data_IF_604237748980
#
_entry.id   IF_604237748980
#
_cell.length_a   1.000
_cell.length_b   1.000
_cell.length_c   1.000
_cell.angle_alpha   90.00
_cell.angle_beta   90.00
_cell.angle_gamma   90.00
#
_symmetry.space_group_name_H-M   'P 1'
#
loop_
_entity.id
_entity.type
_entity.pdbx_description
1 polymer ?
#
# COMPACT_ATOMS: atom_id res chain seq x y z
N UNK A 1 -15.46 -6.79 14.14
CA UNK A 1 -14.56 -6.89 12.63
C UNK A 1 -14.58 -6.01 11.91
N UNK A 2 -13.41 -5.01 11.41
CA UNK A 2 -13.26 -4.02 10.01
C UNK A 2 -12.87 -4.53 9.38
N UNK A 3 -13.75 -4.22 7.71
CA UNK A 3 -13.14 -4.93 6.60
C UNK A 3 -12.57 -3.85 5.75
N UNK A 4 -11.62 -4.42 4.94
CA UNK A 4 -10.46 -4.07 4.06
C UNK A 4 -10.40 -4.25 2.81
N UNK A 5 -10.63 -3.35 1.38
CA UNK A 5 -10.28 -4.17 0.18
C UNK A 5 -9.54 -2.87 -0.46
N UNK A 6 -8.08 -3.77 -0.58
CA UNK A 6 -7.23 -3.32 -1.56
C UNK A 6 -7.57 -3.44 -2.77
N UNK A 7 -7.60 -3.06 -3.95
CA UNK A 7 -7.58 -2.81 -5.41
C UNK A 7 -6.16 -2.62 -5.78
N UNK A 8 -5.50 -3.17 -6.39
CA UNK A 8 -3.53 -3.15 -6.46
C UNK A 8 -3.05 -4.07 -6.79
N UNK A 9 -1.46 -4.40 -6.62
CA UNK A 9 -0.74 -4.55 -7.08
C UNK A 9 0.45 -5.50 -6.36
N UNK A 10 1.50 -5.58 -6.37
CA UNK A 10 1.95 -6.08 -5.24
C UNK A 10 2.64 -4.83 -4.06
N UNK A 11 2.32 -3.34 -4.37
CA UNK A 11 2.73 -2.82 -3.92
C UNK A 11 1.89 -2.56 -2.33
N UNK A 12 0.46 -2.88 -2.61
CA UNK A 12 -0.65 -3.28 -1.40
C UNK A 12 -0.35 -4.19 -1.38
N UNK A 13 0.07 -5.56 -1.93
CA UNK A 13 0.60 -6.73 -0.99
C UNK A 13 1.79 -6.62 -0.11
N UNK A 14 2.67 -5.45 -0.08
CA UNK A 14 3.94 -5.38 0.72
C UNK A 14 2.96 -4.35 1.71
N UNK A 15 2.21 -3.36 1.67
CA UNK A 15 1.08 -2.90 2.62
C UNK A 15 0.43 -3.86 3.73
N UNK A 16 -0.39 -4.81 2.76
CA UNK A 16 -1.19 -5.43 3.71
C UNK A 16 -0.76 -6.65 4.05
N UNK A 17 0.51 -7.15 3.85
CA UNK A 17 1.26 -8.54 3.86
C UNK A 17 0.80 -8.51 5.54
N UNK A 18 1.30 -8.04 6.48
CA UNK A 18 1.34 -8.04 8.32
C UNK A 18 0.18 -6.73 8.83
N UNK A 19 -0.97 -6.34 7.91
CA UNK A 19 -2.16 -5.65 8.77
C UNK A 19 -2.42 -6.45 9.33
N UNK A 20 -3.16 -7.64 8.97
CA UNK A 20 -4.49 -8.06 9.62
C UNK A 20 -3.50 -8.56 11.14
N UNK A 21 -2.52 -9.14 10.96
CA UNK A 21 -1.62 -9.80 12.36
C UNK A 21 -1.39 -8.61 13.34
N UNK A 22 -1.10 -7.87 12.57
CA UNK A 22 -0.60 -6.31 13.53
C UNK A 22 -1.87 -5.89 14.37
N UNK A 23 -3.16 -5.83 13.58
CA UNK A 23 -4.52 -5.58 14.10
C UNK A 23 -5.13 -6.67 14.82
N UNK A 24 -5.02 -7.79 14.92
CA UNK A 24 -5.30 -9.09 15.67
C UNK A 24 -4.56 -8.69 17.13
N UNK A 25 -3.01 -8.07 16.89
CA UNK A 25 -2.36 -8.50 17.89
C UNK A 25 -2.75 -7.12 19.07
N UNK A 26 -3.12 -6.12 18.22
CA UNK A 26 -3.97 -4.92 19.07
C UNK A 26 -5.75 -4.88 19.35
N UNK A 27 -5.56 -6.29 19.43
CA UNK A 27 -7.11 -5.97 19.68
C UNK A 27 -8.07 -6.08 18.61
N UNK A 28 -7.82 -5.63 17.42
CA UNK A 28 -8.76 -5.35 16.41
C UNK A 28 -9.35 -6.11 15.28
N UNK A 29 -10.20 -6.68 15.37
CA UNK A 29 -10.60 -7.72 14.90
C UNK A 29 -11.18 -7.26 12.74
N UNK A 30 -9.96 -7.65 12.17
CA UNK A 30 -10.08 -7.23 10.61
C UNK A 30 -10.54 -8.59 9.53
N UNK A 31 -10.82 -7.87 8.64
CA UNK A 31 -10.88 -8.75 7.51
C UNK A 31 -9.98 -7.92 6.21
N UNK A 32 -8.61 -8.35 5.86
CA UNK A 32 -7.94 -7.40 4.65
C UNK A 32 -8.08 -8.63 3.38
N UNK A 33 -8.40 -7.75 2.22
CA UNK A 33 -8.32 -8.56 1.10
C UNK A 33 -7.48 -7.68 0.40
N UNK A 34 -6.57 -8.57 -0.56
CA UNK A 34 -5.78 -7.77 -1.57
C UNK A 34 -6.18 -8.16 -3.13
N UNK A 35 -6.84 -7.66 -3.76
CA UNK A 35 -6.80 -7.84 -5.32
C UNK A 35 -5.71 -7.39 -5.85
N UNK A 36 -4.94 -8.53 -6.14
CA UNK A 36 -3.73 -8.76 -6.66
C UNK A 36 -3.34 -9.11 -8.11
N UNK A 37 -3.17 -7.96 -9.13
CA UNK A 37 -2.79 -8.33 -10.55
C UNK A 37 -0.95 -7.96 -10.34
N UNK A 38 0.26 -8.33 -10.60
CA UNK A 38 1.61 -8.02 -10.57
C UNK A 38 1.66 -6.74 -11.77
N UNK A 39 1.96 -5.73 -11.01
CA UNK A 39 2.38 -4.33 -11.64
C UNK A 39 1.07 -4.08 -12.67
N UNK A 40 -0.35 -4.04 -11.95
CA UNK A 40 -1.30 -3.79 -12.38
C UNK A 40 -1.50 -1.93 -12.34
N UNK A 41 -1.51 -0.95 -13.64
CA UNK A 41 -2.13 0.06 -13.64
C UNK A 41 -3.38 0.14 -13.42
N UNK A 42 -3.68 1.27 -13.16
CA UNK A 42 -5.12 2.31 -13.14
C UNK A 42 -5.93 1.72 -14.50
N UNK A 43 -5.25 2.09 -15.53
CA UNK A 43 -5.99 1.71 -17.00
C UNK A 43 -6.66 0.16 -17.07
N UNK A 44 -5.58 -0.48 -15.97
CA UNK A 44 -5.47 -1.98 -16.27
C UNK A 44 -6.96 -2.57 -15.85
N UNK A 45 -6.89 -1.61 -14.04
CA UNK A 45 -8.31 -2.07 -12.99
C UNK A 45 -9.08 -1.52 -14.21
N UNK A 46 -9.42 -0.77 -14.46
CA UNK A 46 -10.43 0.22 -15.25
C UNK A 46 -10.87 -0.99 -16.76
N UNK A 47 -10.49 -1.56 -16.89
CA UNK A 47 -10.67 -2.29 -18.53
C UNK A 47 -11.10 -3.86 -18.11
N UNK A 48 -10.29 -4.23 -16.31
CA UNK A 48 -11.11 -5.29 -16.01
C UNK A 48 -12.64 -4.79 -15.52
N UNK A 49 -12.79 -4.03 -14.52
CA UNK A 49 -14.36 -3.61 -14.31
C UNK A 49 -15.25 -3.64 -15.38
N UNK A 50 -14.49 -2.80 -17.15
CA UNK A 50 -15.62 -2.67 -17.94
C UNK A 50 -16.07 -4.45 -19.23
N UNK A 51 -15.17 -4.84 -18.39
CA UNK A 51 -15.10 -6.45 -18.99
C UNK A 51 -15.49 -7.23 -17.92
N UNK A 52 -15.55 -7.72 -16.80
CA UNK A 52 -16.05 -7.92 -15.70
C UNK A 52 -15.30 -9.11 -15.54
N UNK A 53 -13.84 -8.98 -16.02
CA UNK A 53 -12.66 -10.00 -16.00
C UNK A 53 -12.38 -10.47 -14.59
N UNK A 54 -12.25 -11.78 -14.03
CA UNK A 54 -12.02 -12.47 -13.23
C UNK A 54 -10.30 -12.77 -12.50
N UNK A 55 -9.60 -11.85 -12.89
CA UNK A 55 -8.44 -11.58 -13.53
C UNK A 55 -7.00 -11.44 -11.42
N UNK A 56 -8.10 -10.95 -10.63
CA UNK A 56 -7.66 -11.02 -9.57
C UNK A 56 -7.13 -11.98 -8.60
N UNK A 57 -5.88 -12.16 -8.31
CA UNK A 57 -5.16 -13.11 -7.34
C UNK A 57 -6.11 -12.45 -6.30
N UNK A 58 -6.86 -13.13 -5.32
CA UNK A 58 -8.04 -12.62 -4.53
C UNK A 58 -6.65 -13.13 -3.19
N UNK A 59 -6.30 -11.97 -2.22
CA UNK A 59 -5.02 -12.24 -1.27
C UNK A 59 -6.09 -12.27 0.03
N UNK A 60 -6.11 -13.19 1.00
CA UNK A 60 -6.63 -12.90 2.17
C UNK A 60 -5.75 -12.67 3.54
N UNK A 61 -6.03 -11.86 4.34
CA UNK A 61 -4.85 -11.48 5.65
C UNK A 61 -3.66 -11.63 5.55
N UNK A 62 -2.98 -11.15 4.44
CA UNK A 62 -1.37 -11.35 3.86
C UNK A 62 -1.16 -12.19 3.26
N UNK A 63 -1.82 -13.56 3.00
CA UNK A 63 -1.56 -14.88 2.69
C UNK A 63 -2.34 -14.92 1.09
N UNK A 64 -1.51 -15.34 0.39
CA UNK A 64 -1.82 -15.91 -1.27
C UNK A 64 -3.25 -16.89 -1.14
N UNK A 65 -3.64 -16.81 -1.84
CA UNK A 65 -4.90 -17.69 -2.51
C UNK A 65 -5.32 -18.12 -3.70
N UNK A 66 -5.51 -19.23 -4.16
CA UNK A 66 -5.70 -19.96 -5.32
C UNK A 66 -7.29 -19.45 -5.82
N UNK A 67 -8.02 -18.46 -4.95
CA UNK A 67 -9.05 -18.05 -5.91
C UNK A 67 -8.87 -16.69 -6.78
N UNK A 68 -9.45 -16.76 -7.97
CA UNK A 68 -9.54 -15.68 -8.75
C UNK A 68 -11.14 -15.00 -8.87
N UNK A 69 -11.07 -13.48 -8.68
CA UNK A 69 -12.05 -13.11 -8.69
C UNK A 69 -11.95 -11.56 -9.52
N UNK A 70 -13.67 -11.31 -9.94
CA UNK A 70 -13.34 -10.03 -10.13
C UNK A 70 -13.33 -9.15 -9.28
N UNK A 71 -13.48 -7.11 -9.26
CA UNK A 71 -13.40 -6.55 -8.54
C UNK A 71 -14.88 -6.02 -8.43
N UNK A 72 -16.13 -6.71 -9.00
CA UNK A 72 -17.00 -6.47 -8.84
C UNK A 72 -17.70 -7.38 -8.20
N UNK A 73 -17.27 -8.72 -8.08
CA UNK A 73 -17.55 -10.12 -7.12
C UNK A 73 -17.04 -9.80 -5.55
N UNK A 74 -16.09 -9.11 -5.91
CA UNK A 74 -15.38 -8.78 -4.15
C UNK A 74 -16.02 -7.63 -4.04
N UNK A 75 -16.23 -6.61 -4.61
CA UNK A 75 -17.48 -5.79 -3.90
C UNK A 75 -18.57 -6.20 -3.26
N UNK A 76 -19.30 -7.17 -3.74
CA UNK A 76 -20.49 -7.99 -3.01
C UNK A 76 -20.55 -8.90 -2.25
N UNK A 77 -18.65 -9.34 -1.93
CA UNK A 77 -18.86 -10.12 -1.10
C UNK A 77 -18.85 -10.03 0.56
N UNK A 78 -18.52 -8.22 0.99
CA UNK A 78 -18.76 -7.89 1.88
C UNK A 78 -19.02 -6.48 2.60
N UNK A 79 -19.94 -5.66 3.53
CA UNK A 79 -19.97 -4.70 3.79
C UNK A 79 -18.51 -4.13 4.16
N UNK A 80 -17.62 -3.41 3.26
CA UNK A 80 -16.28 -2.92 3.43
C UNK A 80 -16.46 -1.58 4.05
N UNK A 81 -15.78 -1.38 5.10
CA UNK A 81 -15.34 -0.14 5.92
C UNK A 81 -14.43 0.60 5.21
N UNK A 82 -13.31 0.21 4.42
CA UNK A 82 -12.43 0.76 3.96
C UNK A 82 -12.22 0.24 2.50
N UNK A 83 -12.35 1.02 1.58
CA UNK A 83 -11.69 0.59 0.03
C UNK A 83 -10.54 1.96 -0.30
N UNK A 84 -9.16 1.24 -0.86
CA UNK A 84 -8.09 1.24 -1.03
C UNK A 84 -7.75 1.08 -2.39
N UNK A 85 -7.22 2.43 -2.90
CA UNK A 85 -6.76 1.96 -4.51
C UNK A 85 -5.28 2.44 -4.73
N UNK A 86 -4.98 2.48 -5.94
CA UNK A 86 -3.22 3.13 -5.78
C UNK A 86 -3.05 3.12 -7.44
N UNK A 87 -1.85 3.89 -8.12
CA UNK A 87 -1.27 3.67 -9.12
C UNK A 87 -0.44 2.66 -9.25
N UNK A 88 0.04 1.67 -10.32
CA UNK A 88 1.30 1.00 -10.84
C UNK A 88 2.59 2.07 -10.50
N UNK A 89 3.27 1.44 -9.72
CA UNK A 89 4.95 2.03 -9.48
C UNK A 89 5.06 2.90 -10.52
N UNK A 90 5.83 2.68 -11.73
CA UNK A 90 6.53 3.30 -12.82
C UNK A 90 5.79 4.23 -13.27
N UNK A 91 4.37 4.24 -13.11
CA UNK A 91 3.10 5.48 -13.35
C UNK A 91 3.09 6.21 -12.51
N UNK A 92 3.21 6.05 -11.30
CA UNK A 92 2.79 6.94 -10.56
C UNK A 92 2.95 8.24 -9.79
N UNK A 93 4.04 8.39 -10.43
CA UNK A 93 4.68 10.53 -10.85
C UNK A 93 4.39 10.52 -12.33
N UNK A 94 3.21 10.51 -13.05
CA UNK A 94 2.73 10.64 -13.77
C UNK A 94 1.14 10.93 -13.98
N UNK A 95 1.02 11.92 -13.62
CA UNK A 95 -0.43 12.51 -13.61
C UNK A 95 -1.56 12.49 -14.87
N UNK A 96 -1.08 11.86 -16.01
CA UNK A 96 -2.18 11.89 -17.10
C UNK A 96 -2.03 10.16 -17.10
N UNK A 97 -1.28 9.48 -16.59
CA UNK A 97 -1.99 8.03 -16.38
C UNK A 97 -3.21 8.15 -15.12
N UNK A 98 -3.35 8.74 -14.10
CA UNK A 98 -4.49 8.94 -13.25
C UNK A 98 -5.85 9.25 -13.94
N UNK A 99 -6.21 9.54 -14.95
CA UNK A 99 -7.45 10.06 -15.28
C UNK A 99 -7.43 9.86 -16.90
N UNK A 100 -8.27 9.09 -17.49
CA UNK A 100 -9.91 8.85 -16.84
C UNK A 100 -10.40 8.54 -15.99
N UNK A 101 -9.33 7.16 -15.33
CA UNK A 101 -9.43 6.03 -14.88
C UNK A 101 -9.33 5.97 -13.18
N UNK A 102 -8.96 6.85 -12.81
CA UNK A 102 -8.99 6.44 -11.26
C UNK A 102 -10.82 7.13 -11.17
N UNK A 103 -11.08 8.52 -11.70
CA UNK A 103 -12.11 8.97 -11.76
C UNK A 103 -13.60 7.48 -12.13
N UNK A 104 -13.19 6.94 -12.67
CA UNK A 104 -14.42 5.85 -13.40
C UNK A 104 -14.54 4.51 -12.67
N UNK A 105 -13.08 4.55 -12.05
CA UNK A 105 -12.75 3.33 -10.82
C UNK A 105 -13.83 3.92 -9.76
N UNK A 106 -13.43 4.97 -9.23
CA UNK A 106 -13.97 5.57 -8.07
C UNK A 106 -15.66 5.65 -8.41
N UNK A 107 -15.89 6.02 -9.39
CA UNK A 107 -17.38 6.33 -9.87
C UNK A 107 -18.15 5.31 -9.47
N UNK A 108 -17.54 4.20 -10.49
CA UNK A 108 -18.12 2.82 -10.66
C UNK A 108 -18.17 2.15 -8.96
N UNK A 109 -17.40 2.40 -7.57
CA UNK A 109 -16.89 1.68 -6.35
C UNK A 109 -18.30 2.50 -6.04
N UNK A 110 -18.47 3.85 -5.83
CA UNK A 110 -19.60 4.94 -5.48
C UNK A 110 -20.72 4.44 -6.10
N UNK A 111 -21.43 4.04 -7.04
CA UNK A 111 -22.24 3.27 -7.46
C UNK A 111 -22.60 2.31 -6.57
N UNK A 112 -21.71 1.32 -6.47
CA UNK A 112 -21.63 -0.09 -5.48
C UNK A 112 -22.11 -0.07 -4.21
N UNK A 113 -21.37 1.22 -3.48
CA UNK A 113 -20.98 0.93 -2.00
C UNK A 113 -22.34 2.46 -1.60
N UNK A 114 -22.76 3.27 -2.39
CA UNK A 114 -23.86 4.27 -2.42
C UNK A 114 -25.00 3.42 -2.03
N UNK A 115 -25.69 2.41 -3.13
CA UNK A 115 -26.62 1.45 -3.11
C UNK A 115 -26.54 0.17 -1.81
N UNK A 116 -25.66 0.16 -1.30
CA UNK A 116 -25.39 -0.67 -0.05
C UNK A 116 -24.51 -0.82 0.73
N UNK A 117 -23.76 -0.41 0.79
CA UNK A 117 -22.56 0.52 1.74
C UNK A 117 -22.12 1.81 2.23
N UNK A 118 -23.16 2.94 2.52
CA UNK A 118 -23.18 3.81 2.46
C UNK A 118 -22.13 4.58 3.08
N UNK A 119 -21.30 3.66 4.24
CA UNK A 119 -20.35 3.94 5.43
C UNK A 119 -19.31 3.73 4.79
N UNK A 120 -18.83 3.45 3.28
CA UNK A 120 -17.72 2.42 2.98
C UNK A 120 -16.83 3.98 2.86
N UNK A 121 -15.78 4.27 3.39
CA UNK A 121 -14.51 4.89 3.02
C UNK A 121 -13.63 4.60 1.41
N UNK A 122 -13.39 5.82 0.51
CA UNK A 122 -12.18 5.41 -0.39
C UNK A 122 -10.93 6.09 0.02
N UNK A 123 -9.94 5.54 0.01
CA UNK A 123 -8.75 5.81 0.14
C UNK A 123 -7.74 5.72 -0.51
N UNK A 124 -7.00 6.67 -0.77
CA UNK A 124 -5.73 6.62 -2.20
C UNK A 124 -4.72 5.86 -1.60
N UNK A 125 -3.70 4.87 -1.68
CA UNK A 125 -2.77 4.49 -0.90
C UNK A 125 -1.26 5.54 -2.18
N UNK A 126 -0.58 6.32 -1.35
CA UNK A 126 0.66 7.08 -1.40
C UNK A 126 1.82 5.94 -1.35
N UNK A 127 1.80 5.13 -2.68
CA UNK A 127 2.95 4.33 -2.78
C UNK A 127 4.62 4.84 -3.12
N UNK A 128 5.42 4.45 -2.90
CA UNK A 128 6.93 4.96 -2.12
C UNK A 128 7.57 4.97 -3.52
N UNK A 129 8.86 6.29 -3.79
CA UNK A 129 9.83 6.18 -4.46
C UNK A 129 10.87 4.86 -4.88
N UNK A 130 11.11 4.46 -5.89
CA UNK A 130 12.12 3.52 -5.92
C UNK A 130 13.51 3.83 -5.13
N UNK A 131 14.54 2.53 -4.75
CA UNK A 131 15.49 2.88 -4.23
C UNK A 131 16.92 3.64 -4.90
N UNK A 132 17.81 4.58 -4.42
CA UNK A 132 18.95 4.82 -5.09
C UNK A 132 19.65 3.52 -5.60
N UNK A 133 19.71 3.69 -7.06
CA UNK A 133 20.65 2.64 -7.81
C UNK A 133 19.76 1.25 -8.30
N UNK A 134 18.39 1.51 -7.95
CA UNK A 134 17.38 0.85 -8.59
C UNK A 134 17.49 0.65 -10.19
N UNK A 135 17.54 -0.91 -10.41
CA UNK A 135 17.69 -1.36 -11.90
C UNK A 135 16.77 -1.87 -12.43
N UNK A 136 15.65 -1.54 -11.66
CA UNK A 136 13.86 -1.53 -12.78
C UNK A 136 13.96 -0.56 -13.99
N UNK A 137 13.86 -1.10 -15.03
CA UNK A 137 13.82 0.06 -16.18
C UNK A 137 12.82 1.01 -16.70
N UNK A 138 11.74 1.10 -15.96
CA UNK A 138 11.25 2.28 -15.86
C UNK A 138 11.66 3.32 -15.14
N UNK A 139 12.63 3.30 -13.97
CA UNK A 139 13.61 4.16 -13.52
C UNK A 139 14.27 5.35 -14.05
N UNK A 140 14.35 4.51 -15.75
CA UNK A 140 14.62 5.67 -15.95
C UNK A 140 13.85 6.89 -16.63
N UNK A 141 12.29 6.72 -16.23
CA UNK A 141 11.56 7.66 -16.58
C UNK A 141 11.51 8.70 -15.75
N UNK A 142 12.17 8.53 -14.18
CA UNK A 142 12.74 9.68 -13.34
C UNK A 142 14.18 9.69 -13.71
N UNK A 143 14.83 9.36 -14.35
CA UNK A 143 16.28 10.21 -14.51
C UNK A 143 17.06 8.72 -13.63
N UNK A 144 16.35 7.90 -12.81
CA UNK A 144 17.07 7.03 -11.68
C UNK A 144 17.49 8.27 -10.40
N UNK A 145 16.00 8.67 -10.21
CA UNK A 145 16.24 10.16 -9.28
C UNK A 145 15.19 9.38 -8.34
N UNK A 146 15.82 8.71 -6.97
CA UNK A 146 14.83 8.65 -5.97
C UNK A 146 13.74 9.94 -5.22
N UNK A 147 14.61 11.28 -5.69
CA UNK A 147 13.81 12.06 -5.01
C UNK A 147 13.10 12.83 -6.06
N UNK A 148 13.45 12.92 -7.39
CA UNK A 148 12.42 13.20 -8.45
C UNK A 148 11.07 12.13 -8.45
N UNK A 149 11.33 10.61 -8.38
CA UNK A 149 10.56 9.93 -8.43
C UNK A 149 9.44 10.19 -7.39
N UNK A 150 10.08 10.43 -5.95
CA UNK A 150 8.95 11.13 -4.53
C UNK A 150 8.68 12.24 -4.93
N UNK A 151 9.28 13.29 -5.41
CA UNK A 151 8.23 14.84 -5.63
C UNK A 151 7.30 14.46 -6.82
N UNK A 152 7.76 14.00 -7.83
CA UNK A 152 6.36 13.63 -8.68
C UNK A 152 5.21 12.44 -8.29
N UNK A 153 5.34 11.28 -7.71
CA UNK A 153 4.76 10.68 -7.04
C UNK A 153 3.67 11.40 -5.90
N UNK A 154 4.10 12.22 -5.08
CA UNK A 154 3.87 13.06 -4.21
C UNK A 154 2.55 13.94 -5.07
N UNK A 155 3.50 14.31 -5.82
CA UNK A 155 2.43 15.60 -6.49
C UNK A 155 0.96 14.99 -7.03
N UNK A 156 1.19 13.52 -7.37
CA UNK A 156 0.38 13.00 -8.20
C UNK A 156 -0.88 12.59 -7.51
N UNK A 157 -0.19 12.01 -6.15
CA UNK A 157 -1.32 11.48 -5.69
C UNK A 157 -1.82 12.74 -4.22
N UNK A 158 -1.22 13.58 -3.73
CA UNK A 158 -1.96 14.80 -3.23
C UNK A 158 -3.05 15.61 -4.23
N UNK A 159 -2.63 15.92 -5.56
CA UNK A 159 -3.63 16.19 -6.18
C UNK A 159 -5.06 15.55 -6.83
N UNK A 160 -4.75 14.17 -6.83
CA UNK A 160 -5.76 13.12 -6.93
C UNK A 160 -6.48 13.01 -5.79
N UNK A 161 -5.64 13.12 -4.59
CA UNK A 161 -6.39 13.11 -3.19
C UNK A 161 -7.04 14.20 -3.12
N UNK A 162 -6.65 15.23 -3.58
CA UNK A 162 -7.52 16.30 -3.16
C UNK A 162 -8.90 16.72 -3.98
N UNK A 163 -8.46 16.47 -5.20
CA UNK A 163 -9.65 16.26 -6.38
C UNK A 163 -10.67 15.56 -6.08
N UNK A 164 -10.36 14.32 -5.52
CA UNK A 164 -11.68 13.45 -4.92
C UNK A 164 -12.24 13.56 -3.84
N UNK A 165 -11.70 13.82 -2.65
CA UNK A 165 -11.65 14.30 -1.52
C UNK A 165 -11.46 12.76 -0.63
N UNK A 166 -10.09 11.92 -1.05
CA UNK A 166 -9.77 10.94 -0.43
C UNK A 166 -9.09 11.08 0.78
N UNK A 167 -8.94 10.13 1.54
CA UNK A 167 -8.17 10.37 3.05
C UNK A 167 -6.81 9.92 1.78
N UNK A 168 -5.64 10.16 1.70
CA UNK A 168 -4.35 9.19 1.63
C UNK A 168 -3.71 8.25 3.07
N UNK A 169 -3.44 7.14 2.28
CA UNK A 169 -2.32 6.44 3.28
C UNK A 169 -0.98 6.69 2.67
N UNK A 170 -0.17 7.75 3.51
CA UNK A 170 1.19 8.38 2.89
C UNK A 170 1.83 7.73 2.92
N UNK A 171 1.84 6.19 2.61
CA UNK A 171 3.02 5.22 3.06
C UNK A 171 4.23 5.58 2.06
N UNK A 172 4.35 6.54 0.98
CA UNK A 172 5.57 7.17 0.41
C UNK A 172 6.18 7.93 1.27
N UNK A 173 5.68 9.43 1.50
CA UNK A 173 6.38 10.16 2.89
C UNK A 173 6.62 9.41 3.72
N UNK A 174 6.06 8.31 4.44
CA UNK A 174 6.81 7.89 5.66
C UNK A 174 8.15 6.74 5.33
N UNK A 175 8.02 6.24 4.06
CA UNK A 175 9.14 5.28 3.69
C UNK A 175 10.25 6.48 3.07
N UNK A 176 9.86 7.52 2.81
CA UNK A 176 11.36 8.79 2.28
C UNK A 176 11.67 9.37 3.78
N UNK A 177 11.07 9.79 4.34
CA UNK A 177 11.10 9.92 5.62
C UNK A 177 12.36 9.17 6.22
N UNK A 178 11.70 7.59 6.44
CA UNK A 178 12.43 6.62 7.48
C UNK A 178 14.11 6.48 6.73
N UNK A 179 13.96 6.95 5.78
CA UNK A 179 15.46 6.81 4.45
C UNK A 179 16.23 7.48 4.49
N UNK A 180 15.75 8.99 5.27
CA UNK A 180 16.78 9.56 6.18
C UNK A 180 17.13 9.62 7.77
N UNK A 181 16.79 8.12 8.07
CA UNK A 181 17.26 8.32 9.11
C UNK A 181 18.04 6.86 9.58
N UNK A 182 18.83 6.74 10.54
CA UNK A 182 19.21 5.95 11.06
C UNK A 182 18.30 4.34 11.29
N UNK A 183 18.72 3.29 11.27
CA UNK A 183 19.81 2.57 10.55
C UNK A 183 19.55 2.51 8.99
N UNK A 184 18.05 3.27 8.28
CA UNK A 184 17.65 3.15 6.92
C UNK A 184 18.28 3.71 5.64
N UNK A 185 19.68 4.79 6.21
CA UNK A 185 20.08 5.08 5.31
C UNK A 185 21.19 4.36 3.82
N UNK A 186 21.02 4.10 3.30
CA UNK A 186 22.00 3.27 2.03
C UNK A 186 23.06 3.75 2.07
N UNK A 187 22.86 4.71 1.55
CA UNK A 187 24.12 5.95 1.08
C UNK A 187 25.40 5.93 2.44
N UNK A 188 25.06 5.84 3.90
CA UNK A 188 25.59 6.03 4.66
C UNK A 188 26.18 4.06 4.99
N UNK A 189 25.99 3.11 4.21
CA UNK A 189 25.96 1.79 4.75
C UNK A 189 25.19 1.36 5.25
N UNK A 190 23.69 1.97 5.63
CA UNK A 190 22.58 1.79 6.90
C UNK A 190 22.05 0.30 6.08
N UNK A 191 20.68 -0.13 6.42
CA UNK A 191 19.57 -0.81 5.76
C UNK A 191 18.92 -0.79 4.80
N UNK A 192 18.80 -1.57 3.92
CA UNK A 192 17.36 -1.02 2.57
C UNK A 192 16.73 -1.59 3.59
N UNK A 193 15.17 -0.50 2.98
CA UNK A 193 13.82 -0.87 3.08
C UNK A 193 13.04 -1.02 2.08
N UNK A 194 13.85 -1.77 0.73
CA UNK A 194 13.35 -2.40 -0.04
C UNK A 194 14.53 -3.69 -0.22
N UNK A 195 13.79 -4.82 -1.29
CA UNK A 195 14.33 -6.24 -1.75
C UNK A 195 14.88 -5.86 -2.89
N UNK A 196 14.71 -5.32 -3.78
CA UNK A 196 15.00 -5.67 -5.18
C UNK A 196 15.30 -3.81 -5.81
N UNK A 197 15.17 -3.58 -4.99
CA UNK A 197 15.24 -1.92 -5.13
C UNK A 197 13.96 -0.74 -5.70
N UNK A 198 12.95 -1.79 -5.30
CA UNK A 198 11.55 -1.06 -5.80
C UNK A 198 10.40 -1.80 -4.55
N UNK A 199 10.39 -2.88 -4.52
CA UNK A 199 9.21 -3.75 -3.38
C UNK A 199 10.19 -3.27 -1.79
N UNK A 200 9.39 -3.35 -1.37
CA UNK A 200 9.69 -3.28 -0.06
C UNK A 200 10.57 -4.83 0.78
N UNK A 201 11.16 -4.22 1.78
CA UNK A 201 12.57 -5.42 2.44
C UNK A 201 11.00 -6.17 3.32
N UNK A 202 12.14 -7.50 3.19
CA UNK A 202 11.19 -8.75 4.23
C UNK A 202 12.03 -8.54 5.72
N UNK A 203 11.62 -8.81 6.93
CA UNK A 203 10.06 -8.28 7.46
C UNK A 203 10.23 -6.42 7.49
N UNK A 204 11.33 -5.90 7.32
CA UNK A 204 10.76 -4.15 7.60
C UNK A 204 10.44 -3.43 7.30
N UNK A 205 10.43 -3.38 5.94
CA UNK A 205 9.57 -2.82 4.79
C UNK A 205 8.05 -2.80 5.06
N UNK A 206 8.11 -4.00 4.62
CA UNK A 206 6.82 -4.40 4.97
C UNK A 206 6.06 -4.13 6.14
N UNK A 207 6.76 -4.53 7.36
CA UNK A 207 6.06 -4.20 8.57
C UNK A 207 6.04 -2.26 8.83
N UNK A 208 6.62 -1.54 8.27
CA UNK A 208 6.74 0.03 7.97
C UNK A 208 5.30 0.40 8.08
N UNK A 209 5.23 -0.33 6.40
CA UNK A 209 4.18 -0.16 5.17
C UNK A 209 2.64 -0.35 6.42
N UNK A 210 2.81 -1.74 7.00
CA UNK A 210 1.09 -1.81 7.82
C UNK A 210 0.87 -1.08 9.31
N UNK A 211 2.35 0.02 9.87
CA UNK A 211 2.02 0.45 11.06
C UNK A 211 1.83 1.82 10.27
N UNK A 212 2.00 2.44 8.97
CA UNK A 212 1.48 3.33 8.49
C UNK A 212 -0.22 3.47 8.40
N UNK A 213 -0.43 1.57 7.51
CA UNK A 213 -1.99 1.40 7.94
C UNK A 213 -2.58 1.29 8.99
N UNK A 214 -2.42 0.93 10.05
CA UNK A 214 -2.64 1.52 10.99
C UNK A 214 -2.83 1.99 12.20
N UNK A 215 -2.14 3.15 11.99
CA UNK A 215 -2.29 4.96 12.66
C UNK A 215 -3.37 5.30 11.65
N UNK A 216 -3.24 5.16 10.51
CA UNK A 216 -3.74 5.55 9.01
C UNK A 216 -5.32 5.38 9.81
N UNK A 217 -5.39 4.07 9.32
CA UNK A 217 -7.38 3.45 9.27
C UNK A 217 -7.76 3.42 10.47
N UNK A 218 -6.89 3.00 11.95
CA UNK A 218 -7.69 2.50 13.30
C UNK A 218 -7.12 3.70 14.38
N UNK A 219 -6.09 4.65 13.93
CA UNK A 219 -5.43 6.03 14.55
C UNK A 219 -4.76 5.13 16.03
N UNK A 220 -4.46 4.07 15.67
CA UNK A 220 -3.13 3.44 16.53
C UNK A 220 -1.93 4.05 16.62
N UNK A 221 -1.04 3.93 17.62
CA UNK A 221 0.41 4.44 17.57
C UNK A 221 0.88 3.24 17.12
N UNK A 222 1.76 3.51 16.48
CA UNK A 222 3.22 2.58 16.08
C UNK A 222 3.42 1.78 17.16
N UNK A 223 3.96 3.00 17.89
CA UNK A 223 4.36 2.50 19.67
C UNK A 223 3.69 1.28 20.49
N UNK A 224 2.56 0.97 20.19
CA UNK A 224 1.56 0.26 20.65
C UNK A 224 1.59 -0.78 20.54
N UNK A 225 2.06 -0.84 19.11
CA UNK A 225 1.82 -2.20 18.32
C UNK A 225 3.08 -3.23 18.75
N UNK A 226 2.58 -4.96 19.23
CA UNK A 226 3.36 -5.40 19.42
C UNK A 226 3.44 -6.83 18.76
N UNK A 227 3.13 -6.79 17.55
CA UNK A 227 3.65 -8.18 16.49
C UNK A 227 4.30 -7.43 16.17
N UNK A 228 5.05 -8.91 16.34
CA UNK A 228 6.36 -9.23 15.43
C UNK A 228 6.28 -10.05 14.37
N UNK A 229 6.71 -10.14 12.86
CA UNK A 229 6.84 -10.98 11.89
C UNK A 229 7.67 -12.34 12.38
N UNK A 230 6.71 -13.52 11.86
CA UNK A 230 7.46 -14.86 11.76
C UNK A 230 8.43 -15.22 10.82
N UNK A 231 9.08 -15.37 11.00
CA UNK A 231 10.42 -15.61 9.84
C UNK A 231 9.83 -16.88 8.86
N UNK A 232 10.49 -16.44 7.47
CA UNK A 232 9.74 -17.47 6.15
C UNK A 232 10.82 -18.24 6.29
N UNK A 233 10.65 -19.17 6.08
CA UNK A 233 10.93 -20.60 6.21
C UNK A 233 12.90 -20.64 6.27
N UNK A 234 13.51 -20.50 6.89
CA UNK A 234 14.97 -20.69 6.43
C UNK A 234 15.41 -19.22 6.90
N UNK A 235 15.11 -18.40 7.44
CA UNK A 235 14.66 -17.07 7.58
C UNK A 235 15.64 -16.79 8.98
N UNK A 236 16.53 -16.00 9.07
CA UNK A 236 16.17 -15.32 10.39
C UNK A 236 15.07 -14.52 11.46
N UNK A 237 14.85 -14.35 12.26
CA UNK A 237 13.94 -13.67 12.80
C UNK A 237 13.94 -12.47 12.75
N UNK A 238 12.98 -11.49 12.69
CA UNK A 238 12.95 -9.61 12.85
C UNK A 238 13.62 -9.63 14.34
N UNK A 239 14.77 -8.49 13.76
CA UNK A 239 15.10 -7.99 14.90
C UNK A 239 14.10 -6.81 15.71
N UNK A 240 13.77 -6.98 16.62
CA UNK A 240 12.79 -6.30 17.45
C UNK A 240 13.32 -4.81 17.41
N UNK A 241 14.49 -4.39 17.93
CA UNK A 241 15.47 -3.29 17.88
C UNK A 241 15.27 -2.59 16.69
N UNK A 242 14.86 -2.78 15.31
CA UNK A 242 14.99 -2.65 14.16
C UNK A 242 13.53 -2.29 13.94
N UNK A 243 12.41 -3.04 14.65
CA UNK A 243 11.12 -3.12 14.19
C UNK A 243 10.50 -2.03 15.74
N UNK A 244 11.55 -1.49 16.58
CA UNK A 244 11.01 -0.70 17.60
C UNK A 244 11.56 0.91 17.04
N UNK A 245 12.30 0.45 16.10
CA UNK A 245 13.21 1.72 15.52
C UNK A 245 11.96 2.24 14.60
N UNK A 246 11.35 1.11 13.53
CA UNK A 246 9.92 2.03 12.50
C UNK A 246 9.11 2.05 13.16
N UNK A 247 8.76 1.22 14.55
CA UNK A 247 7.66 2.41 15.41
C UNK A 247 7.44 3.49 15.85
N UNK A 248 8.55 4.34 16.25
CA UNK A 248 9.11 5.12 16.58
C UNK A 248 9.45 6.05 15.19
N UNK A 249 9.61 5.83 13.83
CA UNK A 249 9.83 6.90 12.94
C UNK A 249 8.07 6.72 12.23
N UNK A 250 7.50 6.12 12.57
CA UNK A 250 5.83 6.49 12.16
C UNK A 250 5.08 6.89 12.86
N UNK A 251 5.48 6.87 14.21
CA UNK A 251 4.62 7.73 15.09
C UNK A 251 5.43 9.91 15.52
N UNK A 252 6.49 9.54 14.97
CA UNK A 252 6.88 11.00 14.72
C UNK A 252 6.61 11.82 13.42
N UNK A 253 6.40 10.63 12.54
CA UNK A 253 6.21 11.49 10.97
C UNK A 253 4.83 11.84 11.05
N UNK A 254 4.52 13.40 10.21
CA UNK A 254 3.69 14.09 10.13
C UNK A 254 3.06 14.81 11.36
N UNK A 255 4.29 15.26 12.01
CA UNK A 255 4.30 16.06 13.00
C UNK A 255 4.82 17.79 12.66
#
# INVERSE_FOLDING_TARGET
MKKILAIGNSFSDDATRYLHQMAEAAGIETKVVNLFIGGCPLERHWQNIETGEAAYQYRLNGKTTERMISIDEALREEQWDYIVTQQASHDSGWMDTYEPFLGLILDHIRQYTGQHMPQAELLLHETWAYETGSTHSAFMRYHRSQEEMYDRLKKCYYAMAEKYHLRLIPSGDIIQEARQQEPFRVSEGGISLCRDGFHMNIPYGRYLLACVWMKTLFSVRASELSYVPEPEEGEEPADEALLARIRQIVDMAGR
#
